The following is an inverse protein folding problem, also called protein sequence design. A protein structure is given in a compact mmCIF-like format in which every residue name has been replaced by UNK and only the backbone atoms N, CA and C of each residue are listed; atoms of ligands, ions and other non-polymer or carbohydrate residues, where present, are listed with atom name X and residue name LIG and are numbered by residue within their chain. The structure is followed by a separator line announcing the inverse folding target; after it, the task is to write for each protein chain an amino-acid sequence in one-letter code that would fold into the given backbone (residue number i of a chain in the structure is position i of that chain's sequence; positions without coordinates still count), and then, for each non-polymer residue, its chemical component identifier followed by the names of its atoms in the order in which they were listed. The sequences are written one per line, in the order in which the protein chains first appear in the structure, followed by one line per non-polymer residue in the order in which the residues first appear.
data_IF_051276519895
#
_entry.id   IF_051276519895
#
_cell.length_a   1.000
_cell.length_b   1.000
_cell.length_c   1.000
_cell.angle_alpha   90.00
_cell.angle_beta   90.00
_cell.angle_gamma   90.00
#
_symmetry.space_group_name_H-M   'P 1'
#
loop_
_entity.id
_entity.type
_entity.pdbx_description
1 polymer ?
#
# COMPACT_ATOMS: atom_id res chain seq x y z
N UNK A 1 -24.72 -22.49 -14.76
CA UNK A 1 -24.69 -21.51 -16.01
C UNK A 1 -24.22 -20.42 -15.42
N UNK A 2 -22.58 -19.97 -15.74
CA UNK A 2 -21.90 -19.66 -14.78
C UNK A 2 -21.63 -18.07 -15.10
N UNK A 3 -21.93 -17.30 -14.49
CA UNK A 3 -21.99 -15.96 -14.10
C UNK A 3 -20.39 -15.39 -13.53
N UNK A 4 -19.71 -16.36 -13.55
CA UNK A 4 -18.00 -16.07 -12.51
C UNK A 4 -17.05 -15.30 -13.89
N UNK A 5 -17.17 -15.17 -15.16
CA UNK A 5 -16.47 -15.14 -15.99
C UNK A 5 -16.11 -13.55 -16.76
N UNK A 6 -16.35 -12.66 -15.75
CA UNK A 6 -16.24 -11.31 -16.75
C UNK A 6 -15.74 -10.14 -15.85
N UNK A 7 -15.10 -10.18 -14.74
CA UNK A 7 -14.49 -9.28 -14.23
C UNK A 7 -12.38 -8.87 -14.58
N UNK A 8 -11.93 -9.50 -15.51
CA UNK A 8 -10.64 -9.45 -15.59
C UNK A 8 -9.98 -8.96 -16.89
N UNK A 9 -11.27 -8.24 -17.64
CA UNK A 9 -10.54 -8.19 -18.78
C UNK A 9 -10.71 -6.34 -19.23
N UNK A 10 -10.66 -5.56 -18.92
CA UNK A 10 -10.74 -3.84 -19.29
C UNK A 10 -9.44 -3.14 -18.71
N UNK A 11 -7.68 -3.26 -19.28
CA UNK A 11 -6.77 -2.01 -18.78
C UNK A 11 -5.72 -3.27 -19.81
N UNK A 12 -5.62 -3.12 -20.94
CA UNK A 12 -4.85 -2.96 -21.99
C UNK A 12 -4.99 -2.92 -23.36
N UNK A 13 -5.17 -1.53 -23.74
CA UNK A 13 -4.64 -1.31 -24.76
C UNK A 13 -4.91 0.57 -24.92
N UNK A 14 -3.94 1.07 -25.83
CA UNK A 14 -3.70 2.30 -26.13
C UNK A 14 -2.92 3.66 -25.43
N UNK A 15 -1.56 3.32 -25.67
CA UNK A 15 -0.66 4.71 -25.80
C UNK A 15 0.12 4.39 -27.16
N UNK A 16 0.33 4.41 -28.25
CA UNK A 16 0.88 4.23 -29.05
C UNK A 16 0.83 5.21 -30.29
N UNK A 17 1.18 6.32 -29.72
CA UNK A 17 1.64 7.85 -30.68
C UNK A 17 2.89 8.30 -30.63
N UNK A 18 3.58 8.10 -31.65
CA UNK A 18 4.65 8.83 -32.39
C UNK A 18 4.80 10.42 -32.08
N UNK A 19 5.67 11.10 -31.58
CA UNK A 19 6.00 12.32 -32.13
C UNK A 19 7.36 12.57 -31.66
N UNK A 20 8.08 12.29 -32.91
CA UNK A 20 9.54 13.03 -32.88
C UNK A 20 9.82 14.24 -32.90
N UNK A 21 11.14 14.51 -32.80
CA UNK A 21 11.81 16.13 -32.57
C UNK A 21 11.79 16.69 -31.31
N UNK A 22 13.22 17.15 -30.78
CA UNK A 22 14.19 18.22 -31.02
C UNK A 22 15.25 17.38 -30.84
N UNK A 23 16.24 17.42 -31.55
CA UNK A 23 17.91 17.68 -31.02
C UNK A 23 18.06 18.98 -30.90
N UNK A 24 18.79 19.26 -29.49
CA UNK A 24 19.40 20.69 -29.12
C UNK A 24 19.74 20.25 -28.24
N UNK A 25 21.12 20.52 -28.67
CA UNK A 25 22.75 20.76 -28.21
C UNK A 25 23.18 20.84 -27.09
N UNK A 26 23.07 20.64 -25.75
CA UNK A 26 23.57 21.27 -24.54
C UNK A 26 25.31 20.57 -24.44
N UNK A 27 26.00 21.64 -24.59
CA UNK A 27 27.33 21.33 -24.34
C UNK A 27 27.02 21.68 -22.59
N UNK A 28 27.74 20.70 -22.07
CA UNK A 28 27.94 20.26 -20.60
C UNK A 28 29.41 21.87 -20.36
N UNK A 29 28.94 22.43 -19.50
CA UNK A 29 29.65 23.39 -18.99
C UNK A 29 30.75 22.68 -18.07
N UNK A 30 32.09 22.21 -18.92
CA UNK A 30 32.84 21.04 -17.88
C UNK A 30 33.80 21.95 -16.45
N UNK A 31 33.21 23.30 -16.58
CA UNK A 31 33.85 24.26 -15.59
C UNK A 31 33.41 24.42 -14.29
N UNK A 32 32.32 23.95 -13.78
CA UNK A 32 31.83 23.79 -12.90
C UNK A 32 31.96 22.60 -11.93
N UNK A 33 33.05 21.65 -12.06
CA UNK A 33 33.29 20.89 -11.65
C UNK A 33 34.26 20.97 -10.82
N UNK A 34 35.42 21.65 -11.16
CA UNK A 34 36.69 22.08 -10.54
C UNK A 34 36.36 23.07 -9.49
N UNK A 35 35.36 23.48 -8.72
CA UNK A 35 35.70 24.66 -7.98
C UNK A 35 35.05 23.88 -6.50
N UNK A 36 34.76 23.37 -6.30
CA UNK A 36 34.69 22.18 -5.77
C UNK A 36 35.30 21.28 -4.66
N UNK A 37 36.27 21.33 -4.85
CA UNK A 37 37.67 20.42 -3.49
C UNK A 37 38.51 20.93 -3.71
N UNK A 38 38.27 21.94 -3.06
CA UNK A 38 39.64 22.42 -1.73
C UNK A 38 38.45 23.40 -0.49
N UNK A 39 37.67 22.77 0.26
CA UNK A 39 38.04 23.21 1.48
C UNK A 39 37.38 22.52 2.75
N UNK A 40 37.88 21.67 3.69
CA UNK A 40 37.80 21.88 5.24
C UNK A 40 36.82 21.25 5.87
N UNK A 41 37.26 20.36 6.57
CA UNK A 41 36.49 19.37 7.65
C UNK A 41 35.65 20.60 8.10
N UNK A 42 34.51 19.62 8.17
CA UNK A 42 33.12 20.22 9.28
C UNK A 42 31.99 19.56 9.15
N UNK A 43 32.15 18.72 10.26
CA UNK A 43 30.71 17.74 10.76
C UNK A 43 29.46 18.82 10.45
N UNK A 44 28.90 18.47 9.45
CA UNK A 44 28.09 18.57 9.11
C UNK A 44 26.73 17.41 9.09
N UNK A 45 26.52 17.27 10.18
CA UNK A 45 24.80 16.66 10.28
C UNK A 45 24.10 16.66 9.07
N UNK A 46 23.82 15.40 8.13
CA UNK A 46 23.10 15.71 7.06
C UNK A 46 21.72 15.42 7.61
N UNK A 47 21.04 16.90 7.72
CA UNK A 47 19.38 16.60 7.83
C UNK A 47 19.16 15.98 6.67
N UNK A 48 18.87 14.47 6.57
CA UNK A 48 18.36 14.25 5.92
C UNK A 48 16.78 14.23 6.44
N UNK A 49 16.20 15.35 5.65
CA UNK A 49 14.49 15.48 5.70
C UNK A 49 14.19 14.28 4.57
N UNK A 50 13.57 13.36 5.31
CA UNK A 50 12.37 12.50 5.11
C UNK A 50 11.63 13.04 4.47
N UNK A 51 11.66 12.84 2.98
CA UNK A 51 10.58 13.46 2.03
C UNK A 51 9.39 12.76 3.11
N UNK A 52 8.69 13.79 3.46
CA UNK A 52 6.96 12.89 3.88
C UNK A 52 6.40 12.55 2.83
N UNK A 53 6.57 11.43 2.54
CA UNK A 53 5.70 10.39 1.49
C UNK A 53 4.49 10.73 1.44
N UNK A 54 3.80 11.46 0.59
CA UNK A 54 2.57 11.39 1.11
C UNK A 54 1.45 10.12 0.13
N UNK A 55 1.58 8.90 1.25
CA UNK A 55 1.10 7.64 1.21
C UNK A 55 -0.80 8.35 0.84
N UNK A 56 -0.74 7.85 -0.70
CA UNK A 56 -2.24 8.28 -0.80
C UNK A 56 -2.70 6.88 -0.59
N UNK A 57 -4.26 7.55 0.07
CA UNK A 57 -4.86 6.78 0.95
C UNK A 57 -5.29 5.78 0.08
N UNK A 58 -5.16 4.64 -0.09
CA UNK A 58 -5.50 3.18 -0.70
C UNK A 58 -6.90 3.02 -0.41
N UNK A 59 -7.52 3.00 -1.51
CA UNK A 59 -9.01 2.61 -2.09
C UNK A 59 -9.32 1.53 -2.55
N UNK A 60 -10.29 0.75 -1.15
CA UNK A 60 -10.66 -0.67 -1.74
C UNK A 60 -11.74 -0.64 -2.52
N UNK A 61 -11.90 -1.18 -3.51
CA UNK A 61 -13.33 -0.81 -4.45
C UNK A 61 -13.88 -2.56 -3.85
N UNK A 62 -15.60 -2.23 -3.45
CA UNK A 62 -16.50 -3.71 -2.70
C UNK A 62 -17.65 -3.68 -3.56
N UNK A 63 -17.10 -3.05 -4.57
CA UNK A 63 -18.67 -2.81 -6.37
C UNK A 63 -19.71 -1.86 -5.72
N UNK A 64 -20.22 -1.57 -4.41
CA UNK A 64 -20.99 -0.76 -4.02
C UNK A 64 -20.76 0.16 -3.25
N UNK A 65 -19.65 -0.10 -2.44
CA UNK A 65 -18.77 0.63 -1.67
C UNK A 65 -17.71 1.12 -1.82
N UNK A 66 -16.70 2.33 -1.50
CA UNK A 66 -15.29 2.16 -1.30
C UNK A 66 -15.36 2.64 0.32
N UNK A 67 -14.13 2.08 -0.03
CA UNK A 67 -12.79 2.14 1.67
C UNK A 67 -11.81 2.89 1.85
N UNK A 68 -11.32 3.32 2.77
CA UNK A 68 -10.49 3.90 2.54
C UNK A 68 -9.90 3.59 4.45
N UNK A 69 -8.34 3.70 4.75
CA UNK A 69 -7.66 4.11 5.92
C UNK A 69 -7.83 5.79 5.74
N UNK A 70 -8.50 6.59 7.00
CA UNK A 70 -8.06 7.34 7.96
C UNK A 70 -7.09 7.31 8.47
N UNK A 71 -5.86 7.76 7.75
CA UNK A 71 -4.89 7.69 9.17
C UNK A 71 -4.76 8.69 10.01
N UNK A 72 -5.36 9.60 10.37
CA UNK A 72 -5.52 10.84 11.28
C UNK A 72 -6.36 10.28 12.49
N UNK A 73 -7.44 9.53 11.67
CA UNK A 73 -8.36 9.45 12.82
C UNK A 73 -7.92 7.41 13.12
N UNK A 74 -7.17 7.12 12.99
CA UNK A 74 -6.99 5.30 12.74
C UNK A 74 -8.62 4.62 12.66
N UNK A 75 -8.97 4.94 11.20
CA UNK A 75 -10.40 4.01 11.54
C UNK A 75 -10.60 3.78 9.63
N UNK A 76 -11.16 2.45 9.73
CA UNK A 76 -11.78 2.36 8.34
C UNK A 76 -12.65 3.53 7.95
N UNK A 77 -12.86 4.31 6.47
CA UNK A 77 -14.08 4.84 6.21
C UNK A 77 -15.02 4.63 5.13
N UNK A 78 -15.94 4.32 4.98
CA UNK A 78 -16.50 3.93 3.66
C UNK A 78 -17.00 4.97 3.29
N UNK A 79 -17.25 4.79 2.02
CA UNK A 79 -18.12 5.86 1.13
C UNK A 79 -19.20 5.36 -0.01
N UNK A 80 -20.49 5.56 0.19
CA UNK A 80 -21.74 4.77 -1.13
C UNK A 80 -21.90 5.60 -2.27
N UNK A 81 -20.78 6.90 -2.56
CA UNK A 81 -21.78 7.96 -3.15
C UNK A 81 -19.82 8.10 -4.23
N UNK A 82 -19.20 7.06 -4.62
CA UNK A 82 -18.16 7.60 -5.54
C UNK A 82 -17.20 7.92 -4.82
N UNK A 83 -17.03 8.15 -3.29
CA UNK A 83 -15.66 8.92 -2.67
C UNK A 83 -15.85 10.30 -2.62
N UNK A 84 -17.13 11.05 -2.76
CA UNK A 84 -17.64 12.56 -2.51
C UNK A 84 -17.93 12.73 -1.41
N UNK A 85 -18.13 11.74 -0.14
CA UNK A 85 -18.43 11.77 1.19
C UNK A 85 -17.76 10.35 1.69
N UNK A 86 -17.39 10.91 2.74
CA UNK A 86 -17.06 9.59 3.76
C UNK A 86 -17.17 9.52 5.23
N UNK A 87 -17.87 8.33 6.03
CA UNK A 87 -18.44 7.89 6.86
C UNK A 87 -17.39 7.05 7.33
N UNK A 88 -17.14 7.28 9.16
CA UNK A 88 -16.57 6.21 9.88
C UNK A 88 -17.07 5.09 9.92
N UNK A 89 -16.33 3.84 9.85
CA UNK A 89 -17.20 2.66 9.41
C UNK A 89 -16.89 1.38 11.14
N UNK A 90 -15.07 2.16 10.98
CA UNK A 90 -14.51 0.89 12.41
C UNK A 90 -13.82 1.98 12.73
N UNK A 91 -13.69 2.18 13.65
CA UNK A 91 -12.33 2.72 14.78
C UNK A 91 -11.77 2.00 16.32
N UNK A 92 -11.89 1.03 16.27
CA UNK A 92 -11.65 0.32 17.74
C UNK A 92 -10.00 0.33 17.64
N UNK A 93 -9.68 0.74 18.81
CA UNK A 93 -8.35 1.47 19.59
C UNK A 93 -7.83 -0.43 19.68
N UNK A 94 -8.56 -1.26 19.50
CA UNK A 94 -8.20 -3.01 20.06
C UNK A 94 -7.24 -3.50 18.93
N UNK A 95 -7.83 -3.16 17.75
CA UNK A 95 -7.00 -3.41 16.20
C UNK A 95 -5.78 -2.94 16.53
N UNK A 96 -5.26 -1.80 16.64
CA UNK A 96 -4.02 -1.35 16.69
C UNK A 96 -4.34 -0.35 15.23
N UNK A 97 -3.12 -0.01 14.53
CA UNK A 97 -2.90 1.26 13.76
C UNK A 97 -3.22 0.36 12.42
N UNK A 98 -3.77 0.93 11.38
CA UNK A 98 -4.30 0.25 10.33
C UNK A 98 -3.20 0.74 9.36
N UNK A 99 -2.79 -0.30 8.71
CA UNK A 99 -1.75 0.19 7.59
C UNK A 99 -2.07 0.28 6.03
N UNK A 100 -2.94 -1.15 6.12
CA UNK A 100 -3.46 -1.43 4.83
C UNK A 100 -4.79 -2.26 4.79
N UNK A 101 -5.37 -2.65 3.53
CA UNK A 101 -6.81 -3.19 3.33
C UNK A 101 -6.69 -3.73 2.20
N UNK A 102 -7.30 -4.83 2.30
CA UNK A 102 -7.02 -5.48 1.09
C UNK A 102 -7.70 -6.99 0.61
N UNK A 103 -8.45 -6.85 -0.35
CA UNK A 103 -9.62 -7.81 -1.06
C UNK A 103 -9.06 -9.07 -1.34
N UNK A 104 -9.06 -10.02 -0.43
CA UNK A 104 -8.83 -11.73 -0.59
C UNK A 104 -10.56 -12.59 -0.38
N UNK A 105 -10.42 -12.64 -1.74
CA UNK A 105 -11.54 -13.76 -2.25
C UNK A 105 -12.41 -12.68 -1.73
N UNK A 106 -13.82 -13.22 -0.65
CA UNK A 106 -14.92 -12.29 0.12
C UNK A 106 -14.77 -11.88 1.22
N UNK A 107 -13.23 -11.94 1.81
CA UNK A 107 -12.60 -11.65 3.20
C UNK A 107 -12.69 -10.08 2.46
N UNK A 108 -12.28 -9.42 3.81
CA UNK A 108 -11.66 -7.90 3.89
C UNK A 108 -10.29 -8.42 4.54
N UNK A 109 -8.73 -8.17 4.46
CA UNK A 109 -7.64 -8.00 5.34
C UNK A 109 -7.78 -7.31 5.58
N UNK A 110 -6.52 -6.67 6.98
CA UNK A 110 -6.57 -5.41 7.51
C UNK A 110 -5.14 -5.76 7.97
N UNK A 111 -4.27 -5.42 7.72
CA UNK A 111 -2.64 -5.14 7.68
C UNK A 111 -2.41 -4.30 8.99
N UNK A 112 -2.79 -4.45 10.19
CA UNK A 112 -2.33 -3.02 10.99
C UNK A 112 -1.34 -3.59 12.30
N UNK A 113 -0.56 -2.71 12.90
CA UNK A 113 0.77 -2.78 14.33
C UNK A 113 0.41 -3.95 14.97
N UNK A 114 -0.53 -4.96 15.56
CA UNK A 114 -1.04 -6.05 16.35
C UNK A 114 -0.64 -7.15 14.97
N UNK A 115 -0.99 -6.95 13.51
CA UNK A 115 -0.97 -8.30 13.30
C UNK A 115 -1.95 -8.06 11.99
N UNK A 116 -2.46 -9.11 11.58
CA UNK A 116 -3.25 -9.10 10.32
C UNK A 116 -4.74 -9.78 10.96
N UNK A 117 -5.85 -8.82 10.51
CA UNK A 117 -6.99 -9.06 10.73
C UNK A 117 -8.25 -9.52 9.72
N UNK A 118 -9.32 -9.99 9.87
CA UNK A 118 -9.84 -10.52 8.60
C UNK A 118 -11.51 -9.77 9.14
N UNK A 119 -12.27 -9.10 7.98
CA UNK A 119 -13.70 -8.85 8.07
C UNK A 119 -14.16 -9.74 6.96
N UNK A 120 -15.25 -10.35 7.65
CA UNK A 120 -16.56 -11.36 6.56
C UNK A 120 -17.78 -10.09 6.51
N UNK A 121 -17.74 -8.83 7.04
CA UNK A 121 -19.00 -7.71 6.77
C UNK A 121 -18.67 -6.45 6.73
N UNK A 122 -17.43 -6.62 5.63
CA UNK A 122 -16.99 -5.30 4.24
C UNK A 122 -16.58 -3.88 5.17
N UNK A 123 -15.76 -4.28 6.56
CA UNK A 123 -15.00 -3.99 7.28
C UNK A 123 -15.75 -3.29 8.52
N UNK A 124 -17.17 -3.67 8.54
CA UNK A 124 -17.92 -3.39 9.78
C UNK A 124 -17.06 -3.60 11.45
N UNK A 125 -17.12 -5.06 11.17
CA UNK A 125 -16.02 -5.34 12.45
C UNK A 125 -14.88 -6.15 12.09
N UNK A 126 -13.48 -6.43 13.10
CA UNK A 126 -12.89 -7.59 12.04
C UNK A 126 -12.17 -8.38 13.92
N UNK A 127 -11.70 -9.64 13.14
CA UNK A 127 -11.39 -10.40 13.66
C UNK A 127 -10.08 -11.09 13.89
N UNK A 128 -9.07 -10.99 14.88
CA UNK A 128 -8.18 -11.75 14.42
C UNK A 128 -7.48 -12.91 13.30
N UNK A 129 -6.61 -12.70 12.46
CA UNK A 129 -6.60 -13.27 11.60
C UNK A 129 -4.79 -13.77 12.05
N UNK A 130 -4.09 -13.34 12.30
CA UNK A 130 -2.51 -13.56 12.30
C UNK A 130 -1.78 -12.46 13.37
N UNK A 131 -2.02 -12.39 14.83
CA UNK A 131 -1.34 -11.85 15.05
C UNK A 131 -0.02 -11.61 16.16
N UNK A 132 0.99 -13.17 15.63
CA UNK A 132 2.40 -13.27 16.00
C UNK A 132 3.12 -12.49 15.75
N UNK A 133 4.23 -11.94 16.66
CA UNK A 133 4.92 -10.55 16.68
C UNK A 133 5.96 -11.19 15.70
N UNK A 134 6.48 -12.50 15.80
CA UNK A 134 7.60 -13.15 15.25
C UNK A 134 7.42 -12.93 14.21
N UNK A 135 6.76 -12.07 13.19
CA UNK A 135 6.57 -11.87 11.98
C UNK A 135 7.00 -10.47 11.69
N UNK A 136 6.87 -9.57 12.85
CA UNK A 136 7.09 -7.96 12.61
C UNK A 136 5.55 -7.48 12.30
N UNK A 137 5.68 -6.23 11.99
CA UNK A 137 4.04 -5.58 11.38
C UNK A 137 4.30 -6.11 10.35
N UNK A 138 2.69 -5.94 9.86
CA UNK A 138 2.61 -6.53 8.86
C UNK A 138 2.70 -4.38 7.95
N UNK A 139 2.90 -4.35 6.50
CA UNK A 139 2.47 -3.51 6.47
C UNK A 139 1.76 -2.77 5.12
N UNK A 140 2.00 -4.04 4.54
CA UNK A 140 0.91 -4.12 3.43
C UNK A 140 0.58 -5.90 2.97
N UNK A 141 -0.36 -6.13 1.78
CA UNK A 141 -0.51 -7.64 1.55
C UNK A 141 -0.55 -7.27 0.00
N UNK A 142 -0.42 -8.40 -0.73
CA UNK A 142 -0.66 -8.44 -1.90
C UNK A 142 -0.69 -10.21 -2.64
N UNK A 143 -1.86 -9.89 -3.51
CA UNK A 143 -1.32 -11.49 -4.12
C UNK A 143 -0.66 -11.80 -5.02
N UNK A 144 -0.22 -12.56 -5.01
CA UNK A 144 0.88 -13.29 -6.31
C UNK A 144 0.42 -14.89 -6.87
N UNK A 145 -0.54 -14.98 -7.73
CA UNK A 145 -0.61 -16.11 -7.91
C UNK A 145 -1.61 -16.94 -6.93
N UNK A 146 -1.33 -17.93 -6.30
CA UNK A 146 -1.74 -18.73 -5.12
C UNK A 146 -1.51 -18.35 -3.77
N UNK A 147 -0.42 -17.33 -3.72
CA UNK A 147 0.16 -16.96 -2.27
C UNK A 147 -0.43 -15.62 -1.78
N UNK A 148 -0.39 -15.24 -0.83
CA UNK A 148 -0.71 -13.99 -0.33
C UNK A 148 0.96 -13.59 0.35
N UNK A 149 1.41 -12.59 0.16
CA UNK A 149 2.88 -12.04 -0.07
C UNK A 149 2.41 -10.79 1.02
N UNK A 150 3.46 -10.58 2.17
CA UNK A 150 3.25 -9.76 3.06
C UNK A 150 4.48 -9.07 3.15
N UNK A 151 4.69 -7.63 3.06
CA UNK A 151 5.59 -6.65 3.53
C UNK A 151 5.62 -6.48 5.06
N UNK A 152 6.50 -7.27 5.83
CA UNK A 152 6.49 -6.37 7.33
C UNK A 152 8.01 -5.82 7.35
N UNK A 153 8.39 -5.73 8.55
CA UNK A 153 9.31 -5.00 9.34
C UNK A 153 10.76 -5.67 9.19
N UNK A 154 10.27 -7.22 9.39
CA UNK A 154 11.76 -7.65 9.30
C UNK A 154 11.46 -8.86 7.77
N UNK A 155 11.06 -8.13 6.64
CA UNK A 155 11.18 -8.68 5.48
C UNK A 155 10.00 -9.59 4.29
N UNK A 156 9.92 -9.93 3.74
CA UNK A 156 9.20 -10.35 3.02
C UNK A 156 8.67 -11.71 3.72
N UNK A 157 7.00 -12.04 3.68
CA UNK A 157 6.70 -13.01 3.91
C UNK A 157 5.56 -13.62 3.42
N UNK A 158 5.44 -15.06 2.90
CA UNK A 158 4.36 -15.41 2.34
C UNK A 158 3.39 -16.55 2.97
N UNK A 159 2.34 -16.48 2.52
CA UNK A 159 0.87 -17.47 3.14
C UNK A 159 0.50 -18.25 2.10
N UNK A 160 0.10 -19.37 2.28
CA UNK A 160 -0.98 -20.39 1.61
C UNK A 160 -2.05 -20.36 1.77
N UNK A 161 -2.35 -19.96 3.22
CA UNK A 161 -3.48 -20.57 4.07
C UNK A 161 -4.56 -18.76 3.94
N UNK A 162 -4.22 -18.46 3.25
CA UNK A 162 -5.34 -17.14 3.81
C UNK A 162 -4.82 -16.42 4.89
N UNK A 163 -3.41 -16.16 5.25
CA UNK A 163 -3.26 -15.21 5.97
C UNK A 163 -3.25 -15.98 7.28
N UNK A 164 -3.13 -17.03 7.43
CA UNK A 164 -3.12 -17.72 9.25
C UNK A 164 -2.05 -18.26 9.15
N UNK A 165 -1.11 -18.81 8.87
CA UNK A 165 0.55 -18.71 8.95
C UNK A 165 1.21 -17.91 7.93
N UNK A 166 2.47 -17.62 8.08
CA UNK A 166 3.46 -17.33 7.07
C UNK A 166 4.40 -17.73 7.39
N UNK A 167 5.42 -17.94 6.12
CA UNK A 167 6.80 -18.20 6.35
C UNK A 167 7.89 -16.81 5.33
N UNK A 168 8.90 -17.34 6.03
CA UNK A 168 9.68 -16.14 5.23
C UNK A 168 10.06 -16.36 3.81
N UNK A 169 10.15 -15.64 2.88
CA UNK A 169 10.73 -15.51 1.43
C UNK A 169 12.24 -15.45 1.03
#
# INVERSE_FOLDING_TARGET
MDIHFRRQMICMTLFLTLSTFCCGDVREDETARRAAEVSGAGQGQRNVQLKKYHVMPQIVNLGRELLRINVQKNSVECSQNGGRSWVTRCSYASYGIFRDLFVYGNELLACTSKGVYVSTNDGRSFAPRCTNNSYGEFLNLQESGSELLANTTKGLYYSRNGGRSWMRR
#
